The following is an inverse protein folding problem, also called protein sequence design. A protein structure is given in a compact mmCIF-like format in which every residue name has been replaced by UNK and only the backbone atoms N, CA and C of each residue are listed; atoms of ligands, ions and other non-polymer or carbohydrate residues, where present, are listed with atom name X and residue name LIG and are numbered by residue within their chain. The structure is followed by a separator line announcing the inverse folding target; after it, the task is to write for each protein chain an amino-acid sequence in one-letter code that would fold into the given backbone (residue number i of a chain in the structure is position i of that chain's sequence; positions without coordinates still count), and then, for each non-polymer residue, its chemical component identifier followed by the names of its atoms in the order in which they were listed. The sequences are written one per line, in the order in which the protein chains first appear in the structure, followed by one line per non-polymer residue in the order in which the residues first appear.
data_IF_747890247067
#
_entry.id   IF_747890247067
#
_cell.length_a   1.000
_cell.length_b   1.000
_cell.length_c   1.000
_cell.angle_alpha   90.00
_cell.angle_beta   90.00
_cell.angle_gamma   90.00
#
_symmetry.space_group_name_H-M   'P 1'
#
loop_
_entity.id
_entity.type
_entity.pdbx_description
1 polymer ?
#
# COMPACT_ATOMS: atom_id res chain seq x y z
N UNK A 1 -4.01 -10.48 -30.27
CA UNK A 1 -3.91 -10.57 -29.23
C UNK A 1 -4.34 -11.29 -28.46
N UNK A 2 -3.53 -12.39 -28.11
CA UNK A 2 -3.21 -13.69 -27.46
C UNK A 2 -4.29 -13.71 -25.92
N UNK A 3 -5.13 -14.91 -25.99
CA UNK A 3 -5.37 -14.82 -24.38
C UNK A 3 -4.74 -15.41 -23.78
N UNK A 4 -4.50 -14.93 -22.25
CA UNK A 4 -3.61 -14.60 -21.18
C UNK A 4 -4.15 -16.31 -20.71
N UNK A 5 -3.62 -17.02 -20.50
CA UNK A 5 -3.84 -18.57 -19.95
C UNK A 5 -3.02 -18.48 -19.02
N UNK A 6 -3.14 -18.61 -17.50
CA UNK A 6 -2.30 -19.06 -16.56
C UNK A 6 -2.08 -20.80 -16.54
N UNK A 7 -0.98 -20.78 -16.91
CA UNK A 7 -0.60 -22.25 -17.15
C UNK A 7 0.70 -22.92 -16.10
N UNK A 8 0.63 -23.14 -15.20
CA UNK A 8 1.29 -23.93 -14.35
C UNK A 8 1.19 -25.35 -15.02
N UNK A 9 2.41 -25.57 -15.24
CA UNK A 9 2.68 -27.04 -16.01
C UNK A 9 3.11 -27.64 -14.31
N UNK A 10 2.56 -28.62 -13.79
CA UNK A 10 2.91 -29.43 -12.62
C UNK A 10 4.35 -30.43 -12.65
N UNK A 11 5.44 -29.68 -12.89
CA UNK A 11 6.66 -30.17 -13.16
C UNK A 11 6.63 -30.48 -10.99
N UNK A 12 7.63 -31.54 -10.31
CA UNK A 12 7.83 -31.74 -9.32
C UNK A 12 9.02 -30.54 -9.16
N UNK A 13 9.11 -30.14 -7.67
CA UNK A 13 10.37 -29.45 -7.54
C UNK A 13 11.31 -30.22 -7.37
N UNK A 14 12.41 -29.26 -8.49
CA UNK A 14 13.76 -29.97 -8.48
C UNK A 14 14.44 -30.26 -7.48
N UNK A 15 15.24 -30.78 -6.59
CA UNK A 15 16.29 -30.67 -5.77
C UNK A 15 17.39 -30.25 -5.97
N UNK A 16 17.85 -29.41 -5.82
CA UNK A 16 18.96 -28.45 -6.25
C UNK A 16 19.23 -27.10 -6.13
N UNK A 17 19.65 -26.42 -5.31
CA UNK A 17 20.54 -25.32 -5.05
C UNK A 17 20.97 -24.27 -3.91
N UNK A 18 21.52 -25.21 -3.41
CA UNK A 18 22.29 -24.95 -2.26
C UNK A 18 22.83 -23.20 -2.09
N UNK A 19 22.07 -22.32 -0.82
CA UNK A 19 22.53 -21.21 -0.62
C UNK A 19 23.66 -20.20 -1.80
N UNK A 20 22.74 -19.51 -1.89
CA UNK A 20 23.87 -17.90 -2.63
C UNK A 20 23.20 -16.91 -1.81
N UNK A 21 24.03 -16.47 -0.94
CA UNK A 21 22.93 -14.99 0.09
C UNK A 21 23.43 -13.83 -0.33
N UNK A 22 22.10 -13.77 -1.26
CA UNK A 22 21.72 -12.71 -1.66
C UNK A 22 21.69 -11.67 -0.37
N UNK A 23 21.71 -10.47 -0.47
CA UNK A 23 21.41 -9.68 1.00
C UNK A 23 20.08 -9.07 0.31
N UNK A 24 18.98 -10.10 1.49
CA UNK A 24 17.75 -9.66 1.22
C UNK A 24 17.32 -8.78 2.30
N UNK A 25 18.35 -7.50 2.73
CA UNK A 25 17.73 -6.37 3.17
C UNK A 25 17.47 -5.24 2.16
N UNK A 26 15.93 -5.39 2.15
CA UNK A 26 15.47 -4.55 1.08
C UNK A 26 14.97 -3.19 1.72
N UNK A 27 15.73 -1.78 1.98
CA UNK A 27 15.70 -1.06 2.34
C UNK A 27 14.53 -0.22 1.15
N UNK A 28 13.62 0.44 1.27
CA UNK A 28 12.63 0.71 0.45
C UNK A 28 11.50 1.32 1.06
N UNK A 29 10.37 1.58 -0.34
CA UNK A 29 9.15 2.51 0.11
C UNK A 29 7.94 1.84 -0.56
N UNK A 30 8.42 1.10 -1.47
CA UNK A 30 7.09 0.48 -2.41
C UNK A 30 6.73 -1.26 -1.98
N UNK A 31 5.84 -1.41 -2.24
CA UNK A 31 5.43 -3.16 -1.96
C UNK A 31 4.71 -3.22 -3.15
N UNK A 32 5.07 -4.35 -4.02
CA UNK A 32 3.71 -4.88 -4.94
C UNK A 32 3.02 -5.72 -4.48
N UNK A 33 2.07 -5.47 -4.25
CA UNK A 33 0.60 -6.04 -3.61
C UNK A 33 0.26 -7.19 -4.15
N UNK A 34 0.12 -7.17 -6.10
CA UNK A 34 0.07 -8.34 -7.15
C UNK A 34 1.09 -8.47 -7.97
N UNK A 35 1.71 -10.04 -7.52
CA UNK A 35 2.65 -10.36 -8.75
C UNK A 35 2.76 -11.91 -8.68
N UNK A 36 2.68 -12.18 -9.95
CA UNK A 36 2.75 -14.07 -10.10
C UNK A 36 4.46 -14.44 -10.40
N UNK A 37 4.98 -15.20 -9.43
CA UNK A 37 5.91 -15.49 -9.30
C UNK A 37 6.13 -16.73 -9.51
N UNK A 38 5.60 -17.56 -10.92
CA UNK A 38 5.61 -18.92 -10.78
C UNK A 38 6.85 -19.39 -11.57
N UNK A 39 7.43 -20.39 -11.41
CA UNK A 39 8.73 -21.07 -11.23
C UNK A 39 8.66 -21.27 -12.90
N UNK A 40 7.78 -21.87 -13.86
CA UNK A 40 7.36 -21.98 -15.22
C UNK A 40 7.97 -20.50 -15.72
N UNK A 41 7.67 -18.52 -15.64
CA UNK A 41 7.99 -18.15 -15.81
C UNK A 41 9.26 -17.06 -15.37
N UNK A 42 9.41 -17.54 -13.85
CA UNK A 42 10.75 -16.85 -13.57
C UNK A 42 11.93 -17.51 -12.97
N UNK A 43 11.86 -18.82 -12.75
CA UNK A 43 12.27 -19.78 -11.22
C UNK A 43 13.87 -19.91 -11.69
N UNK A 44 14.11 -19.98 -13.04
CA UNK A 44 16.09 -19.63 -13.29
C UNK A 44 16.50 -18.03 -12.68
N UNK A 45 15.41 -17.20 -12.69
CA UNK A 45 15.86 -15.68 -12.90
C UNK A 45 15.42 -15.34 -11.52
N UNK A 46 14.82 -15.98 -9.95
CA UNK A 46 14.19 -15.66 -9.27
C UNK A 46 14.75 -14.68 -8.56
N UNK A 47 16.63 -15.03 -8.10
CA UNK A 47 17.43 -14.14 -7.10
C UNK A 47 17.70 -12.78 -8.05
N UNK A 48 17.54 -12.93 -9.62
CA UNK A 48 17.62 -11.81 -10.24
C UNK A 48 16.62 -10.60 -10.09
N UNK A 49 15.06 -11.36 -10.41
CA UNK A 49 14.05 -10.44 -10.70
C UNK A 49 13.91 -9.90 -8.94
N UNK A 50 14.35 -10.38 -8.08
CA UNK A 50 14.15 -10.69 -6.29
C UNK A 50 15.27 -8.51 -6.30
N UNK A 51 16.47 -9.19 -6.97
CA UNK A 51 17.79 -8.68 -6.57
C UNK A 51 17.09 -6.98 -7.33
N UNK A 52 16.66 -6.56 -8.38
CA UNK A 52 16.44 -5.87 -9.35
C UNK A 52 15.00 -5.54 -8.55
N UNK A 53 14.12 -5.87 -7.92
CA UNK A 53 12.81 -5.52 -6.87
C UNK A 53 12.96 -4.65 -6.18
N UNK A 54 14.56 -5.16 -5.13
CA UNK A 54 15.33 -4.67 -3.84
C UNK A 54 15.97 -3.38 -4.23
N UNK A 55 16.82 -3.64 -5.54
CA UNK A 55 17.34 -2.51 -5.86
C UNK A 55 16.12 -1.22 -6.58
N UNK A 56 14.95 -1.46 -6.90
CA UNK A 56 13.97 -0.56 -7.14
C UNK A 56 13.09 -0.09 -6.04
N UNK A 57 13.69 -0.46 -4.39
CA UNK A 57 13.65 -0.26 -3.48
C UNK A 57 11.92 -0.56 -3.00
N UNK A 58 11.57 -2.21 -3.56
CA UNK A 58 10.47 -2.68 -2.96
C UNK A 58 10.94 -3.61 -2.03
N UNK A 59 10.20 -3.45 -0.26
CA UNK A 59 10.10 -4.08 0.80
C UNK A 59 9.79 -5.45 0.71
N UNK A 60 8.89 -5.62 -0.27
CA UNK A 60 7.62 -6.37 0.35
C UNK A 60 6.85 -6.99 -1.54
N UNK A 61 6.79 -8.38 -1.61
CA UNK A 61 5.84 -8.69 -2.49
C UNK A 61 4.85 -9.68 -2.28
N UNK A 62 4.03 -9.66 -2.74
CA UNK A 62 2.60 -10.13 -2.27
C UNK A 62 2.50 -11.12 -3.93
N UNK A 63 3.09 -12.41 -3.86
CA UNK A 63 3.12 -13.29 -4.81
C UNK A 63 1.65 -14.07 -4.59
N UNK A 64 1.39 -14.21 -6.15
CA UNK A 64 -0.29 -15.01 -5.81
C UNK A 64 -0.22 -16.51 -6.49
N UNK A 65 -0.69 -17.15 -5.90
CA UNK A 65 -1.18 -18.36 -6.41
C UNK A 65 -2.69 -18.88 -6.16
N UNK A 66 -3.25 -18.81 -7.68
CA UNK A 66 -4.38 -19.13 -7.32
C UNK A 66 -5.27 -19.88 -9.26
N UNK A 67 -4.06 -20.70 -9.67
CA UNK A 67 -4.21 -21.44 -10.70
C UNK A 67 -3.52 -22.81 -10.76
N UNK A 68 -4.53 -23.65 -11.49
CA UNK A 68 -4.26 -25.07 -11.96
C UNK A 68 -4.59 -25.93 -10.16
N UNK A 69 -5.89 -25.30 -9.78
CA UNK A 69 -6.79 -25.37 -8.88
C UNK A 69 -6.10 -24.88 -7.64
N UNK A 70 -4.80 -25.50 -7.10
CA UNK A 70 -4.11 -25.52 -5.87
C UNK A 70 -2.66 -25.58 -6.09
N UNK A 71 -1.94 -26.21 -7.15
CA UNK A 71 -0.82 -26.13 -7.46
C UNK A 71 -0.34 -24.59 -7.34
N UNK A 72 -0.46 -23.67 -8.34
CA UNK A 72 0.31 -22.12 -8.02
C UNK A 72 0.40 -21.67 -6.71
N UNK A 73 -0.90 -22.33 -5.78
CA UNK A 73 -1.19 -21.81 -4.13
C UNK A 73 0.28 -22.55 -3.70
N UNK A 74 0.33 -23.82 -3.77
CA UNK A 74 1.51 -24.10 -3.07
C UNK A 74 2.87 -23.97 -3.35
N UNK A 75 2.70 -23.50 -4.59
CA UNK A 75 3.98 -22.54 -5.23
C UNK A 75 4.32 -21.00 -4.70
N UNK A 76 3.57 -20.65 -4.61
CA UNK A 76 3.16 -19.61 -3.80
C UNK A 76 3.65 -19.39 -2.43
N UNK A 77 3.46 -20.34 -1.58
CA UNK A 77 3.61 -20.77 -0.12
C UNK A 77 4.85 -20.98 -0.13
N UNK A 78 5.49 -22.12 -0.72
CA UNK A 78 6.98 -22.32 -0.98
C UNK A 78 7.99 -21.21 -1.43
N UNK A 79 7.49 -20.48 -1.82
CA UNK A 79 8.25 -19.41 -2.55
C UNK A 79 8.45 -18.19 -1.14
N UNK A 80 7.24 -17.64 -0.75
CA UNK A 80 6.79 -17.32 0.52
C UNK A 80 8.15 -17.50 1.55
N UNK A 81 8.02 -18.90 1.83
CA UNK A 81 8.92 -19.47 2.69
C UNK A 81 10.67 -19.22 2.65
N UNK A 82 10.84 -19.48 1.45
CA UNK A 82 12.32 -19.11 1.32
C UNK A 82 12.84 -18.02 0.98
N UNK A 83 11.77 -16.57 0.35
CA UNK A 83 12.71 -15.41 0.47
C UNK A 83 11.56 -14.78 1.31
N UNK A 84 12.85 -13.52 2.04
CA UNK A 84 12.31 -13.23 3.11
C UNK A 84 11.03 -11.69 2.77
N UNK A 85 11.81 -10.88 1.63
CA UNK A 85 10.87 -10.32 1.29
C UNK A 85 9.12 -10.61 0.75
N UNK A 86 9.12 -11.61 0.01
CA UNK A 86 7.80 -12.62 -0.53
C UNK A 86 7.20 -13.03 0.41
N UNK A 87 5.34 -12.73 0.45
CA UNK A 87 4.26 -13.05 0.81
C UNK A 87 3.41 -14.01 0.18
N UNK A 88 2.71 -14.74 0.34
CA UNK A 88 1.59 -15.13 -0.19
C UNK A 88 0.18 -15.24 -0.36
N UNK A 89 -1.01 -14.45 -1.53
CA UNK A 89 -1.86 -14.70 -1.55
C UNK A 89 -2.19 -16.37 -2.42
N UNK A 90 -3.26 -16.99 -1.60
CA UNK A 90 -3.48 -18.09 -2.28
C UNK A 90 -4.63 -18.25 -2.50
N UNK A 91 -5.44 -18.86 -2.94
CA UNK A 91 -7.20 -18.18 -4.25
C UNK A 91 -6.80 -19.74 -5.01
N UNK A 92 -8.48 -19.58 -5.55
CA UNK A 92 -8.36 -20.22 -6.63
C UNK A 92 -9.54 -19.53 -7.52
N UNK A 93 -8.57 -18.97 -8.80
CA UNK A 93 -9.09 -18.17 -9.88
C UNK A 93 -10.27 -18.46 -10.97
N UNK A 94 -11.39 -17.69 -10.75
CA UNK A 94 -12.91 -17.64 -11.63
C UNK A 94 -12.54 -18.83 -12.42
N UNK A 95 -11.52 -18.88 -13.55
CA UNK A 95 -11.27 -19.42 -14.46
C UNK A 95 -11.09 -20.92 -14.05
N UNK A 96 -10.63 -21.53 -12.91
CA UNK A 96 -10.38 -22.43 -12.34
C UNK A 96 -12.07 -23.42 -12.03
N UNK A 97 -12.79 -22.33 -11.91
CA UNK A 97 -14.19 -22.71 -11.29
C UNK A 97 -14.29 -24.05 -11.46
N UNK A 98 -14.95 -24.13 -12.95
CA UNK A 98 -15.27 -25.69 -13.28
C UNK A 98 -14.79 -27.03 -13.24
N UNK A 99 -13.38 -26.71 -12.46
CA UNK A 99 -12.33 -28.05 -12.22
C UNK A 99 -12.55 -27.86 -10.52
N UNK A 100 -12.75 -26.48 -9.83
CA UNK A 100 -12.69 -26.64 -8.32
C UNK A 100 -14.08 -27.83 -7.87
N UNK A 101 -13.53 -28.87 -6.47
CA UNK A 101 -14.19 -29.40 -5.89
C UNK A 101 -14.12 -28.97 -4.29
N UNK A 102 -15.19 -29.60 -3.94
CA UNK A 102 -14.74 -28.84 -2.23
C UNK A 102 -14.34 -29.34 -1.19
N UNK A 103 -13.35 -30.89 -1.96
CA UNK A 103 -12.25 -30.81 -1.34
C UNK A 103 -11.09 -30.26 -1.32
N UNK A 104 -10.53 -29.11 -2.42
CA UNK A 104 -9.82 -28.21 -2.57
C UNK A 104 -9.93 -26.97 -2.00
N UNK A 105 -11.59 -26.02 -1.77
CA UNK A 105 -11.90 -25.43 -0.77
C UNK A 105 -11.47 -25.36 0.26
N UNK A 106 -11.68 -27.16 1.07
CA UNK A 106 -11.07 -27.59 2.36
C UNK A 106 -9.62 -27.47 2.57
N UNK A 107 -8.75 -27.99 1.14
CA UNK A 107 -7.52 -27.76 1.28
C UNK A 107 -6.44 -26.51 1.38
N UNK A 108 -7.68 -25.73 0.40
CA UNK A 108 -7.16 -23.85 0.45
C UNK A 108 -7.20 -23.36 1.58
N UNK A 109 -8.21 -23.91 2.84
CA UNK A 109 -8.43 -23.51 3.76
C UNK A 109 -6.83 -23.82 4.76
N UNK A 110 -6.31 -24.93 4.59
CA UNK A 110 -4.90 -25.19 5.04
C UNK A 110 -4.16 -24.24 4.97
N UNK A 111 -3.18 -24.23 3.51
CA UNK A 111 -2.49 -23.04 2.96
C UNK A 111 -3.14 -21.71 3.36
N UNK A 112 -4.51 -21.22 4.58
CA UNK A 112 -4.86 -19.93 4.57
C UNK A 112 -4.06 -20.07 6.11
N UNK A 113 -3.61 -21.09 6.73
CA UNK A 113 -3.13 -20.92 7.91
C UNK A 113 -1.38 -21.01 7.85
N UNK A 114 -0.68 -21.10 7.19
CA UNK A 114 0.87 -21.17 7.12
C UNK A 114 1.27 -19.54 7.36
N UNK A 115 2.32 -19.33 7.48
CA UNK A 115 2.57 -17.74 8.67
C UNK A 115 2.92 -16.21 7.49
N UNK A 116 3.27 -16.77 6.09
CA UNK A 116 3.54 -15.72 5.52
C UNK A 116 2.60 -16.03 4.28
N UNK A 117 1.04 -16.19 4.61
CA UNK A 117 0.00 -16.31 3.54
C UNK A 117 -0.81 -15.44 4.21
N UNK A 118 -1.02 -14.06 3.45
CA UNK A 118 -1.45 -12.74 3.78
C UNK A 118 -2.91 -12.50 3.50
N UNK A 119 -3.43 -13.38 2.59
CA UNK A 119 -4.60 -13.09 2.05
C UNK A 119 -5.35 -14.51 1.44
N UNK A 120 -7.04 -14.50 1.42
CA UNK A 120 -7.56 -15.02 -0.09
C UNK A 120 -7.39 -14.67 -1.35
N UNK A 121 -6.89 -15.06 -2.01
CA UNK A 121 -7.11 -14.65 -3.57
C UNK A 121 -5.42 -15.06 -4.32
N UNK A 122 -5.87 -15.27 -5.28
CA UNK A 122 -7.11 -14.72 -6.17
C UNK A 122 -8.43 -15.11 -6.16
N UNK A 123 -9.55 -14.63 -6.22
CA UNK A 123 -10.98 -15.16 -6.38
C UNK A 123 -12.02 -14.48 -7.14
N UNK A 124 -12.94 -14.68 -7.50
CA UNK A 124 -14.24 -13.63 -7.81
C UNK A 124 -14.54 -13.96 -8.99
N UNK A 125 -14.57 -12.45 -10.13
CA UNK A 125 -15.39 -13.21 -11.54
C UNK A 125 -14.67 -12.40 -12.86
N UNK A 126 -14.64 -13.46 -13.61
CA UNK A 126 -14.54 -13.21 -15.35
C UNK A 126 -15.57 -13.60 -15.80
N UNK A 127 -16.09 -12.55 -16.65
CA UNK A 127 -17.08 -12.77 -17.30
C UNK A 127 -16.48 -12.20 -19.30
N UNK A 128 -15.60 -12.04 -18.85
CA UNK A 128 -14.58 -11.80 -20.12
C UNK A 128 -14.49 -13.03 -21.47
N UNK A 129 -13.34 -14.01 -20.28
CA UNK A 129 -12.91 -15.30 -20.88
C UNK A 129 -13.76 -15.95 -20.17
N UNK A 130 -14.53 -17.23 -20.97
CA UNK A 130 -15.43 -18.16 -20.99
C UNK A 130 -14.72 -19.62 -20.84
N UNK A 131 -13.75 -19.53 -19.49
CA UNK A 131 -13.19 -20.37 -18.98
C UNK A 131 -14.33 -21.28 -18.20
N UNK A 132 -14.91 -20.89 -17.37
CA UNK A 132 -15.70 -21.24 -16.23
C UNK A 132 -17.06 -20.98 -16.62
N UNK A 133 -18.28 -21.72 -16.68
CA UNK A 133 -19.37 -20.84 -16.80
C UNK A 133 -19.87 -19.51 -15.55
N UNK A 134 -20.74 -18.21 -15.64
CA UNK A 134 -20.80 -17.58 -14.88
C UNK A 134 -21.29 -18.21 -13.12
N UNK A 135 -22.40 -18.97 -13.48
CA UNK A 135 -22.67 -19.70 -12.32
C UNK A 135 -22.10 -20.28 -11.70
N UNK A 136 -21.53 -20.91 -11.97
CA UNK A 136 -19.95 -21.97 -11.23
C UNK A 136 -19.21 -21.22 -10.88
N UNK A 137 -18.87 -19.90 -11.51
CA UNK A 137 -17.93 -18.77 -10.72
C UNK A 137 -18.85 -17.84 -9.84
N UNK A 138 -19.66 -17.94 -9.89
CA UNK A 138 -20.36 -17.37 -8.49
C UNK A 138 -20.66 -18.52 -7.47
N UNK A 139 -20.82 -19.50 -7.57
CA UNK A 139 -21.21 -20.32 -6.43
C UNK A 139 -19.79 -20.61 -5.78
N UNK A 140 -19.04 -20.88 -6.63
CA UNK A 140 -17.61 -20.77 -5.99
C UNK A 140 -17.23 -19.46 -4.89
N UNK A 141 -17.44 -18.37 -5.79
CA UNK A 141 -16.81 -16.87 -5.07
C UNK A 141 -17.41 -16.89 -4.02
N UNK A 142 -19.45 -17.17 -3.51
CA UNK A 142 -19.75 -17.63 -2.71
C UNK A 142 -19.35 -18.36 -1.31
N UNK A 143 -18.59 -19.36 -2.06
CA UNK A 143 -18.28 -20.17 -1.07
C UNK A 143 -16.49 -19.68 -0.26
N UNK A 144 -15.92 -18.79 -1.54
CA UNK A 144 -14.98 -18.53 -1.31
C UNK A 144 -14.79 -16.76 -0.30
N UNK A 145 -15.95 -16.25 -0.24
CA UNK A 145 -15.68 -15.32 0.24
C UNK A 145 -16.59 -15.44 2.03
N UNK A 146 -17.36 -16.89 1.61
CA UNK A 146 -17.75 -17.48 3.36
C UNK A 146 -16.03 -17.76 4.00
N UNK A 147 -15.77 -18.43 3.10
CA UNK A 147 -14.30 -18.96 3.64
C UNK A 147 -13.07 -17.95 4.07
N UNK A 148 -13.07 -16.23 3.25
CA UNK A 148 -12.11 -15.46 3.98
C UNK A 148 -12.97 -14.57 5.10
N UNK A 149 -14.46 -14.79 5.29
CA UNK A 149 -14.89 -14.51 6.76
C UNK A 149 -14.23 -15.38 7.67
N UNK A 150 -14.52 -16.58 7.62
CA UNK A 150 -14.43 -17.58 8.61
C UNK A 150 -12.34 -17.63 8.95
N UNK A 151 -12.04 -17.43 7.99
CA UNK A 151 -10.09 -17.24 8.24
C UNK A 151 -10.13 -15.96 8.85
N UNK A 152 -10.87 -14.52 8.75
CA UNK A 152 -10.71 -13.24 8.67
C UNK A 152 -9.31 -12.93 8.16
N UNK A 153 -8.71 -13.16 7.17
CA UNK A 153 -7.83 -13.09 6.19
C UNK A 153 -8.63 -12.18 4.91
N UNK A 154 -7.48 -10.90 4.76
CA UNK A 154 -8.38 -10.02 3.90
C UNK A 154 -8.82 -10.57 2.20
N UNK A 155 -9.35 -10.55 1.52
CA UNK A 155 -9.95 -10.94 0.26
C UNK A 155 -9.07 -10.51 -0.93
N UNK A 156 -8.33 -10.92 -2.21
CA UNK A 156 -8.32 -10.08 -2.90
C UNK A 156 -8.63 -10.73 -4.20
N UNK A 157 -9.60 -9.71 -4.71
CA UNK A 157 -10.65 -10.26 -5.99
C UNK A 157 -10.33 -9.52 -7.38
N UNK A 158 -10.70 -10.84 -8.03
CA UNK A 158 -10.49 -10.73 -9.78
C UNK A 158 -11.91 -10.10 -10.11
N UNK A 159 -11.66 -8.95 -10.83
CA UNK A 159 -12.99 -8.80 -11.53
C UNK A 159 -12.79 -7.83 -12.63
N UNK A 160 -13.32 -8.54 -13.65
CA UNK A 160 -13.28 -8.50 -15.17
C UNK A 160 -14.93 -8.61 -15.78
N UNK A 161 -15.66 -7.78 -16.09
CA UNK A 161 -17.07 -7.45 -16.49
C UNK A 161 -17.52 -7.43 -16.31
N UNK A 162 -17.55 -7.98 -14.80
CA UNK A 162 -18.54 -8.76 -13.78
C UNK A 162 -19.00 -7.77 -12.59
N UNK A 163 -18.55 -6.73 -12.36
CA UNK A 163 -18.90 -5.41 -10.98
C UNK A 163 -20.08 -5.54 -10.74
N UNK A 164 -20.86 -5.59 -11.32
CA UNK A 164 -22.41 -5.63 -10.60
C UNK A 164 -22.32 -7.25 -10.06
N UNK A 165 -22.15 -7.76 -10.48
CA UNK A 165 -22.61 -9.19 -9.61
C UNK A 165 -21.52 -9.06 -8.57
N UNK A 166 -20.23 -9.17 -8.63
CA UNK A 166 -19.32 -8.59 -7.59
C UNK A 166 -19.83 -8.14 -5.88
N UNK A 167 -20.58 -7.02 -6.80
CA UNK A 167 -20.99 -6.29 -5.40
C UNK A 167 -22.26 -6.93 -4.85
N UNK A 168 -23.19 -7.26 -5.45
CA UNK A 168 -24.30 -7.93 -4.76
C UNK A 168 -23.93 -9.16 -4.09
N UNK A 169 -22.85 -10.47 -4.74
CA UNK A 169 -22.21 -11.24 -3.88
C UNK A 169 -21.59 -10.75 -2.59
N UNK A 170 -21.01 -9.72 -2.65
CA UNK A 170 -20.41 -9.11 -1.55
C UNK A 170 -21.47 -8.29 -0.88
N UNK A 171 -22.37 -8.14 -1.39
CA UNK A 171 -23.75 -7.01 0.19
C UNK A 171 -24.80 -8.49 0.78
N UNK A 172 -24.35 -9.58 -0.47
CA UNK A 172 -25.40 -11.06 0.05
C UNK A 172 -24.33 -11.54 1.22
N UNK A 173 -23.35 -11.96 0.95
CA UNK A 173 -22.20 -12.71 1.85
C UNK A 173 -21.55 -12.17 3.22
N UNK A 174 -21.45 -10.84 2.67
CA UNK A 174 -20.65 -9.97 3.74
C UNK A 174 -18.56 -10.09 3.27
N UNK A 175 -17.99 -8.87 3.56
CA UNK A 175 -16.64 -9.22 3.36
C UNK A 175 -15.82 -10.04 5.33
N UNK A 176 -14.98 -10.23 5.12
CA UNK A 176 -14.28 -10.11 6.41
C UNK A 176 -13.99 -9.54 6.93
N UNK A 177 -13.42 -8.95 8.55
CA UNK A 177 -13.72 -7.61 9.19
C UNK A 177 -12.33 -7.19 8.82
N UNK A 178 -10.94 -7.57 7.80
CA UNK A 178 -9.73 -6.57 8.01
C UNK A 178 -10.22 -6.50 5.91
N UNK A 179 -11.14 -6.41 5.37
CA UNK A 179 -11.75 -6.14 4.36
C UNK A 179 -11.08 -7.07 3.18
N UNK A 180 -10.58 -6.07 2.51
CA UNK A 180 -10.05 -6.73 1.12
C UNK A 180 -9.94 -5.57 -0.36
N UNK A 181 -9.12 -5.99 -1.18
CA UNK A 181 -8.73 -5.26 -2.18
C UNK A 181 -9.58 -5.69 -3.64
N UNK A 182 -9.56 -5.21 -4.59
CA UNK A 182 -10.21 -5.35 -6.27
C UNK A 182 -8.22 -4.91 -6.95
N UNK A 183 -7.80 -6.11 -6.79
CA UNK A 183 -6.84 -6.61 -8.11
C UNK A 183 -6.82 -5.76 -9.33
N UNK A 184 -6.18 -5.49 -9.49
CA UNK A 184 -5.55 -4.85 -11.08
C UNK A 184 -7.31 -4.52 -11.99
N UNK A 185 -7.37 -2.94 -10.60
CA UNK A 185 -8.99 -2.34 -10.41
C UNK A 185 -8.61 -1.33 -12.07
N UNK A 186 -9.64 -1.54 -12.90
CA UNK A 186 -9.38 -1.03 -14.44
C UNK A 186 -10.99 -0.19 -14.78
N UNK A 187 -11.66 -0.16 -13.69
CA UNK A 187 -13.39 0.45 -13.60
C UNK A 187 -13.24 1.56 -13.55
N UNK A 188 -14.74 2.57 -13.71
CA UNK A 188 -14.46 3.97 -13.65
C UNK A 188 -14.67 4.08 -12.31
N UNK A 189 -15.50 5.91 -11.83
CA UNK A 189 -15.39 6.40 -10.76
C UNK A 189 -16.78 5.71 -10.37
N UNK A 190 -17.77 5.03 -11.24
CA UNK A 190 -18.85 4.45 -10.17
C UNK A 190 -18.32 2.97 -9.18
N UNK A 191 -17.42 2.49 -10.40
CA UNK A 191 -17.21 0.66 -9.60
C UNK A 191 -16.39 1.05 -8.83
N UNK A 192 -15.60 2.38 -8.77
CA UNK A 192 -14.46 2.51 -7.26
C UNK A 192 -15.12 3.03 -6.01
N UNK A 193 -16.15 3.80 -6.16
CA UNK A 193 -16.95 4.44 -5.08
C UNK A 193 -17.74 3.64 -4.59
N UNK A 194 -18.45 1.54 -5.75
CA UNK A 194 -19.10 1.06 -4.92
C UNK A 194 -17.88 0.24 -3.79
N UNK A 195 -16.74 -0.05 -4.47
CA UNK A 195 -15.67 -1.12 -3.34
C UNK A 195 -15.63 -0.05 -2.28
N UNK A 196 -14.92 1.31 -2.62
CA UNK A 196 -14.80 1.93 -1.52
C UNK A 196 -15.54 1.91 -0.40
N UNK A 197 -16.82 2.38 -0.82
CA UNK A 197 -18.00 2.58 0.16
C UNK A 197 -18.43 1.00 1.07
N UNK A 198 -17.93 0.08 0.63
CA UNK A 198 -17.50 -1.38 1.83
C UNK A 198 -16.54 -1.96 2.07
N UNK A 199 -15.33 -0.61 2.07
CA UNK A 199 -14.10 -0.68 3.06
C UNK A 199 -12.96 -1.27 2.13
N UNK A 200 -13.05 -1.54 1.01
CA UNK A 200 -11.99 -2.18 0.01
C UNK A 200 -11.17 -1.23 -0.25
N UNK A 201 -10.05 -1.49 -1.05
CA UNK A 201 -9.00 -1.09 -1.45
C UNK A 201 -9.04 -1.19 -3.11
N UNK A 202 -8.78 -0.57 -3.60
CA UNK A 202 -8.15 -0.33 -5.37
C UNK A 202 -6.41 -0.82 -5.37
N UNK A 203 -6.05 -1.64 -5.60
CA UNK A 203 -4.65 -1.67 -6.45
C UNK A 203 -5.04 -1.75 -7.61
N UNK A 204 -4.12 -0.18 -8.16
CA UNK A 204 -3.52 0.23 -8.82
C UNK A 204 -2.40 -0.62 -10.51
N UNK A 205 -2.45 -1.23 -11.15
CA UNK A 205 -1.70 -1.90 -12.23
C UNK A 205 -1.20 -0.76 -13.36
N UNK A 206 0.03 -1.63 -13.84
CA UNK A 206 0.86 -0.76 -14.64
C UNK A 206 -0.46 0.23 -15.89
N UNK A 207 -1.55 -0.66 -15.99
CA UNK A 207 -2.53 -0.31 -17.34
C UNK A 207 -3.08 1.31 -17.38
N UNK A 208 -2.21 1.86 -15.64
CA UNK A 208 -2.55 3.72 -15.35
C UNK A 208 -1.92 4.54 -16.43
N UNK A 209 -0.94 4.13 -16.53
CA UNK A 209 -0.11 4.72 -17.27
C UNK A 209 -0.09 4.30 -19.34
N UNK A 210 -1.50 4.07 -19.58
CA UNK A 210 -1.35 3.36 -20.53
C UNK A 210 -2.35 5.08 -21.55
N UNK A 211 -2.42 5.27 -22.63
CA UNK A 211 -3.43 5.95 -23.55
C UNK A 211 -4.79 5.79 -23.06
N UNK A 212 -5.34 4.66 -23.50
CA UNK A 212 -6.60 4.37 -23.38
C UNK A 212 -6.98 4.07 -21.86
N UNK A 213 -6.66 4.17 -21.10
CA UNK A 213 -7.13 4.05 -19.42
C UNK A 213 -7.88 5.31 -18.74
N UNK A 214 -8.33 5.78 -19.47
CA UNK A 214 -9.30 7.21 -19.17
C UNK A 214 -10.04 6.47 -18.08
N UNK A 215 -10.59 5.81 -18.00
CA UNK A 215 -11.96 5.60 -17.04
C UNK A 215 -11.22 5.18 -15.71
N UNK A 216 -9.61 4.37 -15.90
CA UNK A 216 -9.18 4.03 -14.52
C UNK A 216 -9.08 5.40 -14.37
N UNK A 217 -8.17 6.06 -15.02
CA UNK A 217 -7.51 7.74 -14.08
C UNK A 217 -8.67 8.45 -13.58
N UNK A 218 -9.98 8.67 -14.18
CA UNK A 218 -10.64 9.38 -13.28
C UNK A 218 -10.88 8.51 -12.14
N UNK A 219 -11.24 7.40 -12.52
CA UNK A 219 -11.25 6.82 -10.45
C UNK A 219 -9.98 7.21 -9.51
N UNK A 220 -8.78 6.68 -10.51
CA UNK A 220 -7.95 7.10 -9.55
C UNK A 220 -8.05 8.71 -9.12
N UNK A 221 -8.44 10.06 -10.15
CA UNK A 221 -8.30 11.33 -9.54
C UNK A 221 -9.54 11.30 -8.22
N UNK A 222 -10.89 10.65 -8.34
CA UNK A 222 -11.81 10.74 -7.32
C UNK A 222 -11.52 9.98 -6.24
N UNK A 223 -10.69 9.10 -6.15
CA UNK A 223 -10.80 7.85 -4.69
C UNK A 223 -9.59 8.47 -3.65
N UNK A 224 -9.37 8.18 -2.68
CA UNK A 224 -8.50 8.69 -1.79
C UNK A 224 -7.59 7.72 -2.13
N UNK A 225 -5.88 8.37 -1.96
CA UNK A 225 -4.37 7.38 -2.08
C UNK A 225 -4.46 6.53 -0.91
N UNK A 226 -5.07 6.94 0.14
CA UNK A 226 -5.29 6.19 1.74
C UNK A 226 -6.09 4.66 1.02
N UNK A 227 -6.64 4.51 0.33
CA UNK A 227 -7.67 3.31 -0.43
C UNK A 227 -7.05 2.76 -1.65
N UNK A 228 -5.82 2.71 -2.01
CA UNK A 228 -4.94 2.36 -2.77
C UNK A 228 -3.68 1.66 -2.78
N UNK A 229 -3.67 0.48 -3.47
CA UNK A 229 -2.28 -0.19 -3.80
C UNK A 229 -1.54 0.05 -5.07
N UNK A 230 -0.85 -0.51 -5.18
CA UNK A 230 -0.01 -0.52 -6.19
C UNK A 230 0.33 -1.87 -6.71
N UNK A 231 0.25 -2.05 -7.70
CA UNK A 231 1.00 -3.82 -8.22
C UNK A 231 1.22 -3.51 -9.69
N UNK A 232 2.32 -4.94 -9.69
CA UNK A 232 2.07 -5.10 -11.39
C UNK A 232 1.19 -5.87 -12.65
N UNK A 233 1.03 -7.09 -11.14
CA UNK A 233 0.22 -7.79 -12.14
C UNK A 233 1.02 -8.83 -12.49
N UNK A 234 2.47 -8.37 -12.49
CA UNK A 234 4.07 -9.06 -13.41
C UNK A 234 3.57 -10.60 -13.33
N UNK A 235 3.70 -11.34 -14.72
CA UNK A 235 4.53 -11.12 -16.03
C UNK A 235 3.86 -9.98 -16.84
N UNK A 236 2.42 -10.10 -16.52
CA UNK A 236 1.53 -9.33 -17.69
C UNK A 236 1.97 -7.85 -17.36
N UNK A 237 0.85 -6.73 -18.41
CA UNK A 237 0.75 -5.78 -18.34
C UNK A 237 2.19 -4.52 -18.09
N UNK A 238 3.04 -5.22 -18.22
CA UNK A 238 4.15 -3.71 -18.48
C UNK A 238 3.91 -2.30 -18.52
N UNK A 239 3.89 -1.52 -17.38
CA UNK A 239 4.13 -0.35 -18.01
C UNK A 239 4.46 0.53 -18.75
N UNK A 240 4.23 1.67 -19.27
CA UNK A 240 5.20 2.38 -19.80
C UNK A 240 6.28 2.46 -18.70
N UNK A 241 8.06 2.92 -19.75
CA UNK A 241 8.33 2.85 -21.11
C UNK A 241 8.39 1.07 -21.13
N UNK A 242 7.77 0.14 -20.04
CA UNK A 242 8.42 -0.72 -20.90
C UNK A 242 6.76 -1.70 -21.67
N UNK A 243 6.37 -1.25 -22.24
CA UNK A 243 5.01 -1.74 -22.89
C UNK A 243 5.45 -2.72 -23.45
N UNK A 244 5.13 -3.78 -23.65
CA UNK A 244 5.41 -4.83 -24.98
C UNK A 244 6.54 -5.94 -24.66
N UNK A 245 6.74 -5.31 -23.19
CA UNK A 245 7.88 -6.28 -22.26
C UNK A 245 7.71 -7.08 -21.62
N UNK A 246 8.27 -8.16 -21.10
CA UNK A 246 7.73 -9.00 -19.85
C UNK A 246 7.67 -8.48 -18.72
N UNK A 247 6.61 -8.18 -17.73
CA UNK A 247 6.80 -7.03 -16.38
C UNK A 247 7.43 -7.87 -15.86
N UNK A 248 7.85 -7.13 -14.44
CA UNK A 248 8.77 -7.08 -13.56
C UNK A 248 8.06 -6.46 -12.16
N UNK A 249 8.45 -7.38 -11.06
CA UNK A 249 8.16 -6.15 -9.77
C UNK A 249 8.70 -5.17 -9.18
N UNK A 250 9.71 -4.69 -10.22
CA UNK A 250 10.41 -3.75 -9.97
C UNK A 250 9.86 -2.44 -11.10
N UNK A 251 8.91 -3.16 -11.91
CA UNK A 251 8.29 -2.06 -12.57
C UNK A 251 6.65 -1.39 -11.96
N UNK A 252 6.59 -1.56 -10.64
CA UNK A 252 5.82 -1.04 -9.65
C UNK A 252 6.27 0.82 -10.05
N UNK A 253 7.60 1.42 -9.56
CA UNK A 253 8.02 1.98 -9.56
C UNK A 253 6.76 3.31 -10.54
N UNK A 254 7.15 2.63 -11.81
CA UNK A 254 6.63 3.25 -12.78
C UNK A 254 4.59 3.69 -12.75
N UNK A 255 4.25 2.68 -12.10
CA UNK A 255 3.26 3.37 -11.82
C UNK A 255 2.36 4.27 -9.98
N UNK A 256 3.82 4.20 -9.36
CA UNK A 256 3.22 5.20 -8.79
C UNK A 256 3.91 6.45 -9.15
N UNK A 257 4.97 6.52 -9.69
CA UNK A 257 4.96 7.84 -10.65
C UNK A 257 3.60 8.19 -11.57
N UNK A 258 3.20 7.59 -12.18
CA UNK A 258 2.07 7.87 -12.62
C UNK A 258 1.19 8.12 -11.88
N UNK A 259 0.64 7.95 -10.82
CA UNK A 259 -0.29 7.73 -9.24
C UNK A 259 0.06 9.25 -8.89
N UNK A 260 1.22 9.45 -8.65
CA UNK A 260 1.93 10.53 -8.22
C UNK A 260 1.58 11.74 -9.30
N UNK A 261 1.34 11.83 -10.48
CA UNK A 261 1.17 13.18 -11.71
C UNK A 261 -0.37 13.26 -11.63
N UNK A 262 -0.99 12.08 -11.59
CA UNK A 262 -2.49 12.47 -11.17
C UNK A 262 -2.74 13.25 -9.87
N UNK A 263 -2.13 12.91 -9.24
CA UNK A 263 -2.67 13.04 -7.54
C UNK A 263 -1.74 14.38 -7.19
N UNK A 264 -0.48 15.09 -7.80
CA UNK A 264 -0.09 16.23 -7.85
C UNK A 264 1.01 16.07 -6.22
N UNK A 265 1.44 14.77 -6.20
CA UNK A 265 2.45 13.83 -5.22
C UNK A 265 3.85 12.99 -5.95
N UNK A 266 4.70 13.43 -5.72
CA UNK A 266 5.94 12.79 -5.83
C UNK A 266 5.94 11.06 -5.51
N UNK A 267 6.28 10.12 -6.74
CA UNK A 267 6.30 8.71 -6.98
C UNK A 267 6.71 8.57 -5.46
N UNK A 268 7.39 8.85 -4.93
CA UNK A 268 7.61 8.32 -3.20
C UNK A 268 6.70 8.78 -2.42
N UNK A 269 6.16 9.65 -2.79
CA UNK A 269 5.36 9.86 -1.48
C UNK A 269 3.70 8.58 -2.16
N UNK A 270 3.37 8.36 -3.16
CA UNK A 270 2.81 7.22 -3.51
C UNK A 270 2.94 6.45 -2.73
N UNK A 271 4.66 5.72 -3.23
CA UNK A 271 4.80 4.41 -3.02
C UNK A 271 4.82 3.92 -0.99
N UNK A 272 5.14 5.41 -0.61
CA UNK A 272 5.14 5.33 0.96
C UNK A 272 3.68 5.21 0.91
N UNK A 273 2.74 6.18 1.00
CA UNK A 273 1.10 6.11 1.22
C UNK A 273 1.15 4.60 0.53
N UNK A 274 1.42 3.84 -0.05
CA UNK A 274 0.37 2.54 -0.84
C UNK A 274 0.79 1.84 -0.33
N UNK A 275 2.49 1.55 0.47
CA UNK A 275 3.09 0.74 1.26
C UNK A 275 2.23 0.31 2.44
N UNK A 276 2.29 1.67 3.28
CA UNK A 276 1.53 1.81 4.99
C UNK A 276 -0.07 0.72 4.38
N UNK A 277 -0.53 1.34 3.39
CA UNK A 277 -2.27 0.68 2.65
C UNK A 277 -1.76 -0.67 2.92
N UNK A 278 -1.05 -1.40 1.95
CA UNK A 278 -0.42 -2.93 1.96
C UNK A 278 -0.44 -3.24 3.29
N UNK A 279 0.30 -2.96 3.72
CA UNK A 279 1.18 -3.36 5.01
C UNK A 279 -0.09 -3.00 5.98
N UNK A 280 -1.13 -2.27 6.05
CA UNK A 280 -2.12 -2.51 7.41
C UNK A 280 -3.37 -3.47 6.77
N UNK A 281 -2.99 -3.51 5.25
CA UNK A 281 -4.52 -4.90 4.82
C UNK A 281 -3.81 -5.95 4.88
N UNK A 282 -2.55 -6.79 4.52
CA UNK A 282 -2.37 -7.92 4.48
C UNK A 282 -1.58 -8.35 6.06
N UNK A 283 -1.48 -6.81 7.08
CA UNK A 283 -0.97 -7.23 8.12
C UNK A 283 0.60 -7.73 8.23
N UNK A 284 1.44 -7.26 7.29
CA UNK A 284 3.04 -7.10 6.58
C UNK A 284 3.70 -6.54 8.12
N UNK A 285 5.06 -6.97 8.65
CA UNK A 285 5.63 -6.68 9.52
C UNK A 285 6.01 -5.16 9.07
N UNK A 286 6.22 -4.45 10.15
CA UNK A 286 6.41 -2.85 10.14
C UNK A 286 7.13 -2.27 11.18
N UNK A 287 8.32 -1.58 10.36
CA UNK A 287 8.94 -0.95 11.49
C UNK A 287 8.38 0.30 11.69
N UNK A 288 7.90 1.22 12.37
CA UNK A 288 7.28 2.56 13.27
C UNK A 288 8.43 3.44 13.26
N UNK A 289 8.97 4.02 12.83
CA UNK A 289 9.87 4.86 13.33
C UNK A 289 9.46 6.04 13.07
N UNK A 290 9.22 6.43 14.31
CA UNK A 290 8.34 7.77 14.82
C UNK A 290 9.10 9.16 13.81
N UNK A 291 8.83 10.09 13.08
CA UNK A 291 8.96 10.86 12.23
C UNK A 291 8.73 12.27 13.10
N UNK A 292 9.81 13.18 13.42
CA UNK A 292 9.49 14.01 14.00
C UNK A 292 10.02 15.40 13.00
N UNK A 293 10.77 15.33 11.88
CA UNK A 293 10.31 15.83 10.45
C UNK A 293 9.68 15.16 9.42
N UNK A 294 8.83 15.87 8.55
CA UNK A 294 8.16 14.44 7.48
C UNK A 294 8.03 15.35 6.82
N UNK A 295 8.06 15.07 5.21
CA UNK A 295 7.63 16.08 4.20
C UNK A 295 5.95 15.51 3.59
N UNK A 296 5.55 16.37 3.04
CA UNK A 296 4.39 16.55 2.33
C UNK A 296 4.04 17.11 1.37
N UNK A 297 4.08 16.76 -0.09
CA UNK A 297 4.59 17.33 -1.18
C UNK A 297 5.62 18.37 -0.53
N UNK A 298 5.53 19.60 -0.84
CA UNK A 298 6.62 20.92 -0.57
C UNK A 298 6.90 21.42 0.66
N UNK A 299 5.95 21.29 1.43
CA UNK A 299 6.26 21.43 2.64
C UNK A 299 6.48 20.22 3.71
N UNK A 300 7.65 20.52 4.71
CA UNK A 300 7.95 19.67 5.96
C UNK A 300 7.00 20.03 7.21
N UNK A 301 6.73 19.10 7.74
CA UNK A 301 6.17 19.20 9.08
C UNK A 301 7.16 18.78 10.00
N UNK A 302 6.70 19.79 11.05
CA UNK A 302 6.93 19.79 12.43
C UNK A 302 6.44 18.97 13.80
N UNK A 303 6.83 17.65 14.22
CA UNK A 303 6.05 17.06 15.66
C UNK A 303 6.94 17.39 16.59
N UNK A 304 6.27 18.41 17.59
CA UNK A 304 7.16 18.60 18.83
C UNK A 304 6.75 18.02 19.73
N UNK A 305 5.44 18.25 19.76
CA UNK A 305 4.45 16.74 21.23
C UNK A 305 3.32 16.23 20.65
N UNK A 306 3.12 15.33 21.23
CA UNK A 306 1.84 14.11 21.69
C UNK A 306 0.80 14.73 22.22
N UNK A 307 1.09 15.90 23.40
CA UNK A 307 -0.19 16.54 24.14
C UNK A 307 -0.69 17.35 23.09
N UNK A 308 -2.34 17.55 23.46
CA UNK A 308 -3.26 18.33 22.99
C UNK A 308 -3.68 18.97 23.85
N UNK A 309 -5.03 19.85 24.33
CA UNK A 309 -5.31 20.53 24.47
C UNK A 309 -6.98 19.96 24.27
N UNK A 310 -7.24 19.90 23.02
CA UNK A 310 -8.32 19.16 22.33
C UNK A 310 -8.48 18.02 22.37
N UNK A 311 -9.92 17.99 22.97
CA UNK A 311 -10.00 15.94 22.83
C UNK A 311 -11.47 15.83 21.14
N UNK A 312 -11.08 16.17 20.35
CA UNK A 312 -11.81 15.85 18.85
C UNK A 312 -12.79 15.05 18.57
N UNK A 313 -13.76 14.54 18.19
CA UNK A 313 -14.92 13.48 17.66
C UNK A 313 -14.37 12.64 16.24
N UNK A 314 -13.24 13.54 15.34
CA UNK A 314 -12.73 13.36 14.76
C UNK A 314 -10.90 12.81 14.72
N UNK A 315 -10.53 12.88 15.99
CA UNK A 315 -8.91 12.43 16.10
C UNK A 315 -8.71 11.21 15.94
N UNK A 316 -8.29 10.83 14.72
CA UNK A 316 -7.45 9.46 14.59
C UNK A 316 -6.91 8.83 15.65
N UNK A 317 -6.10 9.42 16.81
CA UNK A 317 -5.41 8.85 17.55
C UNK A 317 -6.68 8.48 18.71
N UNK A 318 -7.65 9.19 19.18
CA UNK A 318 -8.64 8.96 19.94
C UNK A 318 -9.82 8.28 19.64
N UNK A 319 -10.13 8.17 18.55
CA UNK A 319 -11.23 7.20 17.92
C UNK A 319 -10.17 5.96 17.70
N UNK A 320 -9.60 5.61 17.04
CA UNK A 320 -9.02 4.65 16.42
C UNK A 320 -7.24 4.15 16.88
N UNK A 321 -6.40 4.56 17.68
CA UNK A 321 -5.40 4.92 17.90
C UNK A 321 -4.89 4.65 16.86
N UNK A 322 -5.00 5.58 15.74
CA UNK A 322 -4.43 5.36 14.18
C UNK A 322 -3.48 7.13 14.35
N UNK A 323 -2.10 6.62 14.68
CA UNK A 323 -0.72 7.61 14.37
C UNK A 323 -0.39 7.74 13.11
N UNK A 324 -0.62 7.61 12.47
CA UNK A 324 -0.07 7.58 11.05
C UNK A 324 -0.72 8.82 9.96
N UNK A 325 0.28 9.29 9.77
CA UNK A 325 -0.66 10.79 8.48
C UNK A 325 0.57 10.67 7.75
N UNK A 326 -0.47 10.15 6.47
CA UNK A 326 -0.37 10.19 5.01
C UNK A 326 1.39 8.72 4.73
N UNK A 327 0.94 7.57 5.47
CA UNK A 327 2.42 7.42 5.59
C UNK A 327 3.51 7.63 6.25
N UNK A 328 2.94 8.59 7.39
CA UNK A 328 4.18 8.71 8.35
C UNK A 328 4.23 8.32 10.13
N UNK A 329 4.81 8.07 10.60
CA UNK A 329 4.25 7.37 12.28
C UNK A 329 4.49 8.67 12.76
N UNK A 330 3.48 9.58 13.35
CA UNK A 330 3.81 10.44 14.22
C UNK A 330 3.76 10.19 15.81
N UNK A 331 3.81 9.15 16.65
CA UNK A 331 3.45 8.63 17.71
C UNK A 331 4.83 8.91 18.51
N UNK A 332 5.05 10.48 19.36
CA UNK A 332 6.38 10.17 19.67
C UNK A 332 5.71 9.78 21.45
N UNK A 333 6.98 9.17 21.80
CA UNK A 333 6.92 8.57 23.11
C UNK A 333 7.60 9.85 24.92
N UNK A 334 7.86 10.93 24.25
CA UNK A 334 7.98 11.75 24.78
C UNK A 334 8.30 13.11 23.92
N UNK A 335 8.20 13.99 24.48
CA UNK A 335 8.42 15.65 23.62
C UNK A 335 10.04 15.53 23.55
N UNK A 336 10.26 15.59 22.27
CA UNK A 336 11.35 15.68 21.86
C UNK A 336 12.66 16.87 22.36
N UNK A 337 13.93 16.64 22.31
CA UNK A 337 14.60 18.22 22.39
C UNK A 337 14.57 18.95 21.45
N UNK A 338 15.07 20.30 21.17
CA UNK A 338 15.47 21.25 20.23
C UNK A 338 15.96 20.88 19.39
N UNK A 339 17.32 20.29 20.01
CA UNK A 339 18.45 19.53 19.30
C UNK A 339 18.31 18.19 17.81
N UNK A 340 17.27 16.88 18.56
CA UNK A 340 16.91 16.47 17.77
C UNK A 340 15.94 16.83 16.96
N UNK A 341 15.11 17.71 17.11
CA UNK A 341 13.81 17.94 16.31
C UNK A 341 14.55 18.88 15.04
N UNK A 342 15.62 19.64 15.07
CA UNK A 342 16.72 21.07 14.75
C UNK A 342 17.64 19.85 13.73
N UNK A 343 17.93 18.37 14.21
CA UNK A 343 18.55 17.72 13.26
C UNK A 343 17.99 16.95 12.17
N UNK A 344 15.97 16.29 12.94
CA UNK A 344 15.30 15.85 11.52
C UNK A 344 14.88 16.86 10.89
N UNK A 345 15.06 18.05 11.20
CA UNK A 345 14.58 18.99 9.97
C UNK A 345 15.78 19.35 9.05
N UNK A 346 17.20 19.73 9.51
CA UNK A 346 17.69 20.03 8.58
C UNK A 346 18.43 18.65 7.36
N UNK A 347 18.06 17.14 8.33
CA UNK A 347 18.35 16.14 7.30
C UNK A 347 17.44 15.96 6.10
N UNK A 348 16.07 16.22 6.78
CA UNK A 348 15.11 16.37 5.41
C UNK A 348 14.84 17.48 4.40
N UNK A 349 15.75 18.93 5.12
CA UNK A 349 15.63 19.74 4.03
C UNK A 349 17.30 19.71 3.30
N UNK A 350 18.26 18.80 3.94
CA UNK A 350 19.56 18.67 2.57
C UNK A 350 19.18 17.37 1.85
N UNK A 351 18.02 16.33 2.54
CA UNK A 351 17.67 15.65 1.30
C UNK A 351 16.25 15.90 0.41
N UNK A 352 16.11 16.80 0.11
CA UNK A 352 14.85 17.92 -0.06
C UNK A 352 15.04 19.41 -0.47
N UNK A 353 16.27 19.58 -1.18
CA UNK A 353 16.44 21.09 -1.44
C UNK A 353 15.51 21.68 -1.85
N UNK A 354 14.16 21.20 -2.57
CA UNK A 354 12.86 22.00 -3.26
C UNK A 354 11.98 22.43 -2.24
N UNK A 355 11.77 22.11 -0.80
CA UNK A 355 11.59 22.29 0.50
C UNK A 355 11.39 24.33 0.20
N UNK A 356 10.12 24.48 0.37
CA UNK A 356 10.12 26.25 0.70
C UNK A 356 9.39 26.33 2.09
N UNK A 357 9.02 25.44 2.70
CA UNK A 357 7.88 25.60 3.84
C UNK A 357 8.38 24.50 5.19
N UNK A 358 8.41 25.05 6.03
CA UNK A 358 8.25 24.44 7.62
C UNK A 358 7.40 24.88 7.90
N UNK A 359 6.31 24.02 8.44
CA UNK A 359 4.99 23.94 9.33
C UNK A 359 5.30 23.29 10.67
N UNK A 360 5.17 24.11 11.67
CA UNK A 360 4.91 23.50 12.91
C UNK A 360 3.40 23.45 13.16
N UNK A 361 3.15 21.93 13.02
CA UNK A 361 2.10 21.05 13.65
C UNK A 361 2.41 19.07 13.21
N UNK A 362 1.43 18.78 14.59
CA UNK A 362 1.61 17.63 14.48
C UNK A 362 0.28 16.82 14.85
N UNK A 363 0.39 15.80 15.50
CA UNK A 363 -1.11 15.19 15.95
C UNK A 363 -1.19 15.68 17.92
N UNK A 364 -0.12 16.84 18.46
CA UNK A 364 -0.68 17.59 19.17
C UNK A 364 -0.49 18.98 18.78
N UNK A 365 -0.60 19.93 19.78
CA UNK A 365 -0.36 20.77 20.11
C UNK A 365 0.71 21.78 19.92
N UNK A 366 1.71 22.67 19.23
CA UNK A 366 3.05 22.63 19.00
C UNK A 366 2.72 23.85 20.06
N UNK A 367 1.50 25.03 20.16
CA UNK A 367 2.09 25.65 21.29
C UNK A 367 2.23 25.60 22.22
N UNK A 368 1.82 24.44 23.38
CA UNK A 368 2.06 23.59 24.34
C UNK A 368 3.83 23.94 24.59
N UNK A 369 4.41 23.62 23.51
CA UNK A 369 6.11 23.90 23.55
C UNK A 369 6.00 25.19 22.69
N UNK A 370 5.67 26.31 23.61
CA UNK A 370 5.71 27.77 22.59
C UNK A 370 7.64 28.04 22.70
N UNK A 371 8.25 27.71 23.65
CA UNK A 371 10.00 27.78 23.59
C UNK A 371 10.42 27.30 22.88
N UNK A 372 10.09 25.86 22.53
CA UNK A 372 10.71 24.88 21.46
C UNK A 372 10.44 25.43 19.67
N UNK A 373 9.18 26.09 19.78
CA UNK A 373 8.73 26.34 18.35
C UNK A 373 9.35 27.78 18.26
N UNK A 374 9.42 28.42 18.90
CA UNK A 374 10.34 29.94 19.05
C UNK A 374 12.24 29.27 18.79
N UNK A 375 12.59 28.42 19.78
CA UNK A 375 14.05 27.91 19.37
C UNK A 375 14.44 27.75 18.00
N UNK A 376 13.06 26.43 17.65
CA UNK A 376 13.34 25.76 16.16
C UNK A 376 13.07 27.04 14.93
N UNK A 377 12.52 27.99 15.33
CA UNK A 377 11.82 28.87 14.37
C UNK A 377 13.32 29.88 13.98
N UNK A 378 13.83 30.33 15.26
CA UNK A 378 14.78 31.20 14.96
C UNK A 378 16.17 30.81 14.53
N UNK A 379 16.48 29.44 14.66
CA UNK A 379 17.65 29.15 14.44
C UNK A 379 17.06 28.56 12.83
N UNK A 380 16.31 28.17 12.32
CA UNK A 380 15.90 28.01 10.80
C UNK A 380 16.25 29.09 10.05
N UNK A 381 15.47 30.59 11.37
CA UNK A 381 16.08 31.91 10.01
C UNK A 381 16.98 32.58 9.75
N UNK A 382 18.25 31.87 11.05
CA UNK A 382 19.28 32.37 11.20
C UNK A 382 20.24 31.48 10.03
N UNK A 383 19.69 30.29 9.68
CA UNK A 383 20.26 29.48 8.65
C UNK A 383 20.20 29.37 7.55
N UNK A 384 18.67 29.41 7.26
CA UNK A 384 18.27 29.61 6.04
C UNK A 384 17.50 31.12 5.63
N UNK A 385 17.47 31.96 6.09
CA UNK A 385 17.35 33.55 6.14
C UNK A 385 16.02 33.11 5.42
N UNK A 386 15.22 34.31 5.01
CA UNK A 386 13.46 34.55 4.70
C UNK A 386 13.52 33.60 3.46
N UNK A 387 14.28 32.91 3.00
CA UNK A 387 13.38 32.02 1.54
C UNK A 387 12.98 30.91 2.01
N UNK A 388 13.39 30.05 3.40
CA UNK A 388 12.27 29.41 3.77
C UNK A 388 10.95 29.88 4.54
N UNK A 389 10.01 30.08 4.44
CA UNK A 389 8.64 30.44 4.66
C UNK A 389 8.28 29.11 6.04
N UNK A 390 8.23 30.47 7.11
CA UNK A 390 7.39 29.23 8.32
C UNK A 390 5.98 29.07 8.51
N UNK A 391 5.49 28.38 9.14
CA UNK A 391 4.13 28.10 9.22
C UNK A 391 3.99 27.62 10.43
N UNK A 392 2.85 28.22 11.55
CA UNK A 392 2.31 27.59 12.83
C UNK A 392 0.78 27.33 12.09
N UNK A 393 0.60 25.85 12.29
CA UNK A 393 -0.69 25.27 12.68
C UNK A 393 -1.21 24.75 14.10
N UNK A 394 -2.29 26.02 14.85
CA UNK A 394 -2.76 25.66 16.03
C UNK A 394 -3.94 25.63 16.53
N UNK A 395 -4.40 24.83 17.66
CA UNK A 395 -5.70 25.37 17.93
C UNK A 395 -6.26 26.72 18.28
N UNK A 396 -5.19 27.46 18.63
CA UNK A 396 -4.99 29.48 18.77
C UNK A 396 -5.25 29.22 20.18
N UNK A 397 -5.60 28.21 21.43
CA UNK A 397 -5.30 28.11 22.85
C UNK A 397 -3.97 28.87 23.21
N UNK A 398 -3.00 29.21 22.85
CA UNK A 398 -1.86 29.48 22.99
C UNK A 398 -1.62 30.59 24.00
N UNK A 399 -2.10 31.79 24.38
CA UNK A 399 -2.54 33.07 24.96
C UNK A 399 -3.16 32.21 26.24
N UNK A 400 -4.46 31.28 26.35
CA UNK A 400 -4.87 30.71 27.12
C UNK A 400 -3.91 29.81 28.08
N UNK A 401 -3.23 29.11 27.37
CA UNK A 401 -2.26 28.42 28.05
C UNK A 401 -1.38 28.62 28.58
N UNK A 402 -0.46 30.18 28.19
CA UNK A 402 0.66 30.80 28.79
C UNK A 402 0.45 31.74 29.56
N UNK A 403 -1.17 32.31 29.45
CA UNK A 403 -2.05 33.20 30.39
C UNK A 403 -1.26 34.73 30.02
N UNK A 404 -0.75 34.93 28.84
CA UNK A 404 -0.35 36.24 28.48
C UNK A 404 -0.35 35.65 26.85
N UNK A 405 -0.13 37.67 26.05
CA UNK A 405 -0.52 37.58 24.54
C UNK A 405 0.64 36.88 24.10
N UNK A 406 1.42 35.78 23.20
CA UNK A 406 1.97 35.25 23.03
C UNK A 406 2.27 35.89 21.16
N UNK A 407 1.37 36.21 20.92
CA UNK A 407 1.22 36.31 19.12
C UNK A 407 2.18 37.37 18.62
N UNK A 408 3.35 38.49 19.36
CA UNK A 408 4.07 39.23 19.12
C UNK A 408 5.48 38.70 19.05
N UNK A 409 5.59 37.19 19.86
CA UNK A 409 7.01 36.58 19.86
C UNK A 409 6.65 35.43 18.34
N UNK A 410 5.34 35.14 18.08
CA UNK A 410 5.23 34.39 17.07
C UNK A 410 5.63 34.86 16.00
N UNK A 411 4.94 36.04 15.94
CA UNK A 411 5.41 37.31 14.70
C UNK A 411 6.39 37.95 14.79
N UNK A 412 7.38 37.23 15.52
CA UNK A 412 8.74 38.39 15.45
C UNK A 412 9.76 37.21 14.57
N UNK A 413 8.89 35.73 14.91
CA UNK A 413 10.13 34.47 15.00
C UNK A 413 9.72 33.55 13.68
N UNK A 414 8.42 33.42 13.30
CA UNK A 414 7.64 32.84 11.92
C UNK A 414 7.62 34.08 10.92
#
# INVERSE_FOLDING_TARGET
MEGWTYHCTGRPASPLIDALSVSDDCSGMYVDSHCHLEAATYGAEWDEVIARACDAGLTHLVAVGASGVLACAREAVALAERLDAVYAAVGIHPHEAAKAQDADVAALAALLSEPKVVALGEIGLDYYYDHSPPEVQRALFKKLLVLGRERNLPVMLHVRDAHADTVALIDEVGLPERGGVVHCFTGGPAEAAAYLSRGMYLSIPGIVTFKNAAALREAVQSAPLARMLIETDSPYLAPVPHRGKRNEPAYVVHTALALGALKGLSGEDVGRITAQNAMRLFGLAEESKTALAYPIRNSLYVNLTSRCTLACVFCPKIEQRDWWVKGHWLRLQRDPPVEEVLAAVEAELARRPALEEVVFVGLGEPTLRLDAVLAVARALREKHGRRLRLRLDTDGLANLVHGRNVAPELAAAL
#
